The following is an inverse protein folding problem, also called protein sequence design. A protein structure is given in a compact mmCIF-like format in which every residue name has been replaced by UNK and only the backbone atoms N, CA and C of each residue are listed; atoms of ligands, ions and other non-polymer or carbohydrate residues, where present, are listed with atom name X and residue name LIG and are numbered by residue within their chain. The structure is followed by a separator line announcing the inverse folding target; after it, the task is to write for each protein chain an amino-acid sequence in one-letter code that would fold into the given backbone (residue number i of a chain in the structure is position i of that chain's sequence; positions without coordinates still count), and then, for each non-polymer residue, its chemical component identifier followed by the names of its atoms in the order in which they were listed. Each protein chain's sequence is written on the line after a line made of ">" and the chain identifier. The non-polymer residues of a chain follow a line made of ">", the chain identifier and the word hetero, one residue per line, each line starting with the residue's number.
data_IF_867665009105
#
_entry.id   IF_867665009105
#
_cell.length_a   1.000
_cell.length_b   1.000
_cell.length_c   1.000
_cell.angle_alpha   90.00
_cell.angle_beta   90.00
_cell.angle_gamma   90.00
#
_symmetry.space_group_name_H-M   'P 1'
#
loop_
_entity.id
_entity.type
_entity.pdbx_description
1 polymer ?
#
# COMPACT_ATOMS: atom_id res chain seq x y z
N UNK A 1 -30.47 60.91 1.00
CA UNK A 1 -29.08 60.38 2.03
C UNK A 1 -29.36 59.27 2.62
N UNK A 2 -29.01 58.60 2.10
CA UNK A 2 -28.27 56.71 2.41
C UNK A 2 -29.36 56.46 3.48
N UNK A 3 -29.49 54.79 3.30
CA UNK A 3 -30.49 53.67 4.25
C UNK A 3 -30.33 52.64 3.16
N UNK A 4 -28.47 52.29 3.35
CA UNK A 4 -29.05 50.96 2.38
C UNK A 4 -29.55 49.63 2.72
N UNK A 5 -30.05 48.68 1.93
CA UNK A 5 -30.39 47.30 2.84
C UNK A 5 -28.87 46.32 2.54
N UNK A 6 -29.09 46.17 3.95
CA UNK A 6 -27.54 45.22 3.69
C UNK A 6 -27.98 43.62 3.80
N UNK A 7 -28.05 43.27 2.21
CA UNK A 7 -28.28 41.95 2.39
C UNK A 7 -27.27 41.11 2.72
N UNK A 8 -27.75 40.53 3.57
CA UNK A 8 -26.66 39.19 4.57
C UNK A 8 -26.01 38.28 3.23
N UNK A 9 -25.13 37.96 2.89
CA UNK A 9 -24.21 37.19 2.08
C UNK A 9 -24.26 36.13 3.16
N UNK A 10 -25.43 34.73 2.96
CA UNK A 10 -25.04 33.22 2.97
C UNK A 10 -23.66 33.15 2.63
N UNK A 11 -23.12 33.10 3.01
CA UNK A 11 -21.99 31.93 2.69
C UNK A 11 -22.18 30.34 2.73
N UNK A 12 -23.00 30.22 1.53
CA UNK A 12 -22.92 28.88 1.53
C UNK A 12 -21.70 28.27 0.94
N UNK A 13 -21.47 26.93 1.94
CA UNK A 13 -19.90 26.81 1.23
C UNK A 13 -20.04 26.40 -0.15
N UNK A 14 -19.37 26.35 -1.00
CA UNK A 14 -19.32 26.36 -2.34
C UNK A 14 -18.86 24.62 -2.22
N UNK A 15 -19.48 23.54 -2.20
CA UNK A 15 -18.99 22.60 -2.77
C UNK A 15 -18.84 22.29 -4.29
N UNK A 16 -17.21 22.69 -4.39
CA UNK A 16 -16.51 22.55 -5.51
C UNK A 16 -16.03 21.37 -5.27
N UNK A 17 -17.15 20.55 -6.13
CA UNK A 17 -16.65 19.19 -6.63
C UNK A 17 -15.60 19.14 -7.63
N UNK A 18 -14.66 18.51 -7.26
CA UNK A 18 -13.46 18.42 -7.66
C UNK A 18 -13.68 17.21 -9.36
N UNK A 19 -13.13 18.25 -10.28
CA UNK A 19 -13.62 17.98 -11.72
C UNK A 19 -12.85 15.89 -11.86
N UNK A 20 -13.24 15.02 -12.09
CA UNK A 20 -12.82 13.59 -11.60
C UNK A 20 -11.58 13.51 -12.41
N UNK A 21 -11.35 14.31 -13.06
CA UNK A 21 -9.47 14.16 -13.76
C UNK A 21 -8.46 13.60 -13.13
N UNK A 22 -8.59 14.35 -11.65
CA UNK A 22 -7.13 14.10 -10.98
C UNK A 22 -7.69 13.93 -8.97
N UNK A 23 -8.69 12.87 -9.44
CA UNK A 23 -9.48 12.13 -8.37
C UNK A 23 -8.63 10.82 -8.12
N UNK A 24 -8.12 9.81 -6.97
CA UNK A 24 -7.01 9.13 -6.63
C UNK A 24 -8.03 8.06 -7.27
N UNK A 25 -8.27 6.67 -8.13
CA UNK A 25 -8.51 5.91 -8.15
C UNK A 25 -8.44 4.57 -7.13
N UNK A 26 -9.03 4.36 -6.68
CA UNK A 26 -8.95 2.49 -5.78
C UNK A 26 -9.00 2.06 -6.49
N UNK A 27 -7.42 1.24 -5.98
CA UNK A 27 -7.20 -0.28 -6.98
C UNK A 27 -8.41 -1.46 -6.31
N UNK A 28 -8.19 -2.35 -7.69
CA UNK A 28 -9.27 -3.61 -7.53
C UNK A 28 -8.79 -4.42 -7.54
N UNK A 29 -8.57 -5.31 -6.36
CA UNK A 29 -8.03 -6.92 -6.25
C UNK A 29 -8.96 -7.74 -7.04
N UNK A 30 -8.08 -8.73 -7.69
CA UNK A 30 -8.86 -9.87 -8.48
C UNK A 30 -8.12 -11.40 -7.74
N UNK A 31 -6.96 -10.50 -7.31
CA UNK A 31 -5.88 -12.06 -7.10
C UNK A 31 -6.06 -13.04 -6.05
N UNK A 32 -5.07 -13.81 -6.34
CA UNK A 32 -5.02 -15.22 -5.07
C UNK A 32 -3.95 -15.47 -4.58
N UNK A 33 -2.70 -14.87 -5.02
CA UNK A 33 -1.53 -15.78 -4.11
C UNK A 33 -0.89 -14.14 -3.52
N UNK A 34 0.17 -14.63 -2.40
CA UNK A 34 0.02 -13.77 -1.69
C UNK A 34 0.83 -12.57 -2.84
N UNK A 35 1.72 -12.68 -3.64
CA UNK A 35 2.37 -11.71 -4.32
C UNK A 35 1.25 -10.80 -5.15
N UNK A 36 -0.01 -11.03 -5.40
CA UNK A 36 -0.95 -10.17 -5.82
C UNK A 36 -1.58 -9.17 -4.76
N UNK A 37 -1.69 -9.96 -3.42
CA UNK A 37 -2.30 -9.73 -2.54
C UNK A 37 -1.30 -8.66 -2.02
N UNK A 38 0.11 -8.88 -1.93
CA UNK A 38 0.85 -7.50 -1.34
C UNK A 38 0.72 -6.19 -2.93
N UNK A 39 1.11 -6.88 -3.68
CA UNK A 39 0.79 -6.03 -5.14
C UNK A 39 -0.28 -4.72 -4.85
N UNK A 40 -1.27 -5.31 -4.57
CA UNK A 40 -2.55 -5.13 -4.23
C UNK A 40 -2.69 -3.65 -2.92
N UNK A 41 -1.64 -4.10 -2.03
CA UNK A 41 -1.70 -3.45 -0.84
C UNK A 41 -0.81 -2.01 -1.10
N UNK A 42 0.26 -2.24 -1.77
CA UNK A 42 1.12 -1.10 -2.38
C UNK A 42 0.46 -0.22 -3.06
N UNK A 43 -0.20 -0.76 -4.30
CA UNK A 43 -1.33 -0.06 -4.86
C UNK A 43 -2.55 1.13 -3.77
N UNK A 44 -2.55 0.47 -2.92
CA UNK A 44 -3.92 0.60 -1.86
C UNK A 44 -3.26 1.70 -0.76
N UNK A 45 -2.21 1.23 -0.49
CA UNK A 45 -1.31 2.40 0.31
C UNK A 45 -1.18 3.76 -0.46
N UNK A 46 -0.93 3.49 -1.62
CA UNK A 46 -0.67 4.96 -2.26
C UNK A 46 -1.65 6.02 -2.76
N UNK A 47 -2.63 5.26 -2.76
CA UNK A 47 -3.94 5.68 -3.23
C UNK A 47 -4.44 6.39 -1.98
N UNK A 48 -4.81 5.26 -0.49
CA UNK A 48 -4.93 6.16 0.56
C UNK A 48 -3.62 7.28 0.75
N UNK A 49 -2.57 7.73 0.35
CA UNK A 49 -1.48 8.57 0.65
C UNK A 49 -1.92 9.66 -0.23
N UNK A 50 -2.65 9.18 -1.45
CA UNK A 50 -2.79 10.42 -2.52
C UNK A 50 -4.30 11.37 -2.18
N UNK A 51 -5.09 9.85 -1.39
CA UNK A 51 -6.39 11.14 -0.93
C UNK A 51 -6.11 11.67 0.63
N UNK A 52 -5.19 11.66 1.11
CA UNK A 52 -5.21 11.89 2.66
C UNK A 52 -4.25 13.52 2.25
N UNK A 53 -3.12 13.49 0.82
CA UNK A 53 -2.63 14.56 0.45
C UNK A 53 -3.64 15.81 -0.27
N UNK A 54 -4.93 15.40 -0.58
CA UNK A 54 -5.91 16.01 -1.22
C UNK A 54 -6.78 16.53 0.04
N UNK A 55 -7.01 15.77 1.22
CA UNK A 55 -7.93 16.47 2.25
C UNK A 55 -6.90 17.56 3.21
N UNK A 56 -5.69 17.52 2.68
CA UNK A 56 -5.12 18.66 3.32
C UNK A 56 -5.23 19.71 2.60
N UNK A 57 -5.70 19.93 1.30
CA UNK A 57 -6.44 21.12 1.07
C UNK A 57 -7.54 21.61 1.12
N UNK A 58 -8.08 22.45 0.40
CA UNK A 58 -9.70 23.61 0.79
C UNK A 58 -10.52 23.02 0.05
N UNK A 59 -10.39 22.02 -1.09
CA UNK A 59 -11.28 21.51 -1.85
C UNK A 59 -12.53 20.50 -1.33
N UNK A 60 -12.41 20.64 -0.27
CA UNK A 60 -13.81 19.58 0.76
C UNK A 60 -12.74 17.86 0.97
N UNK A 61 -13.54 17.23 1.85
CA UNK A 61 -13.12 16.14 2.31
C UNK A 61 -13.57 15.00 1.12
N UNK A 62 -12.20 14.53 0.90
CA UNK A 62 -12.81 12.68 0.11
C UNK A 62 -12.61 11.36 1.14
N UNK A 63 -13.43 11.08 0.96
CA UNK A 63 -13.44 9.49 1.46
C UNK A 63 -12.41 8.49 1.07
N UNK A 64 -11.62 7.80 2.04
CA UNK A 64 -10.81 6.61 1.21
C UNK A 64 -12.03 5.24 1.43
N UNK A 65 -12.11 4.57 0.19
CA UNK A 65 -12.65 3.68 0.13
C UNK A 65 -12.40 2.79 1.29
N UNK A 66 -13.38 1.90 1.80
CA UNK A 66 -13.11 0.35 2.18
C UNK A 66 -12.47 -0.75 1.44
N UNK A 67 -11.77 -1.25 2.36
CA UNK A 67 -10.51 -2.62 1.67
C UNK A 67 -11.90 -3.59 1.03
N UNK A 68 -12.66 -3.68 1.44
CA UNK A 68 -13.88 -4.63 0.84
C UNK A 68 -14.63 -3.92 -0.65
N UNK A 69 -14.79 -2.81 -0.35
CA UNK A 69 -15.24 -2.61 -1.90
C UNK A 69 -14.00 -2.41 -2.77
N UNK A 70 -12.99 -2.60 -2.32
CA UNK A 70 -11.63 -2.64 -3.67
C UNK A 70 -11.54 -4.02 -4.08
N UNK A 71 -12.04 -4.92 -3.74
CA UNK A 71 -12.03 -6.45 -3.93
C UNK A 71 -13.30 -6.65 -5.05
N UNK A 72 -13.20 -7.11 -6.01
CA UNK A 72 -14.05 -7.52 -7.18
C UNK A 72 -15.33 -8.68 -6.97
N UNK A 73 -16.31 -8.55 -6.98
CA UNK A 73 -16.78 -8.98 -6.27
C UNK A 73 -16.98 -10.69 -6.41
N UNK A 74 -16.38 -11.23 -7.41
CA UNK A 74 -16.34 -12.87 -7.60
C UNK A 74 -15.12 -13.26 -6.67
N UNK A 75 -14.17 -11.82 -6.81
CA UNK A 75 -12.85 -12.55 -5.56
C UNK A 75 -13.57 -12.75 -4.22
N UNK A 76 -13.87 -11.36 -3.80
CA UNK A 76 -14.61 -11.28 -2.50
C UNK A 76 -15.64 -12.90 -2.08
N UNK A 77 -16.18 -13.19 -3.21
CA UNK A 77 -17.39 -14.37 -2.45
C UNK A 77 -16.45 -15.88 -2.48
N UNK A 78 -15.44 -15.70 -3.11
CA UNK A 78 -14.33 -16.63 -3.67
C UNK A 78 -13.42 -16.89 -1.60
N UNK A 79 -13.19 -15.47 -1.43
CA UNK A 79 -12.71 -15.32 0.02
C UNK A 79 -13.39 -15.67 1.06
N UNK A 80 -14.68 -15.21 1.58
CA UNK A 80 -15.46 -15.29 2.53
C UNK A 80 -15.58 -16.80 2.43
N UNK A 81 -16.06 -17.71 1.12
CA UNK A 81 -16.72 -18.43 1.60
C UNK A 81 -15.39 -19.83 1.64
N UNK A 82 -14.50 -19.51 0.91
CA UNK A 82 -13.20 -20.30 1.10
C UNK A 82 -12.20 -20.23 1.56
N UNK A 83 -11.94 -19.24 1.92
CA UNK A 83 -10.45 -18.40 2.64
C UNK A 83 -10.70 -18.01 3.89
N UNK A 84 -11.58 -17.43 4.56
CA UNK A 84 -11.80 -16.76 5.72
C UNK A 84 -13.18 -17.22 6.34
N UNK A 85 -14.16 -18.35 5.58
CA UNK A 85 -14.64 -19.52 6.36
C UNK A 85 -16.24 -18.44 6.97
N UNK A 86 -16.56 -17.26 6.87
CA UNK A 86 -17.42 -16.75 7.00
C UNK A 86 -18.44 -16.09 6.16
N UNK A 87 -19.51 -15.18 6.05
CA UNK A 87 -20.31 -14.68 5.63
C UNK A 87 -19.38 -13.17 5.45
N UNK A 88 -19.98 -12.27 4.49
CA UNK A 88 -19.54 -10.96 4.02
C UNK A 88 -19.88 -10.30 5.47
N UNK A 89 -21.13 -10.24 5.62
CA UNK A 89 -21.74 -9.25 6.66
C UNK A 89 -20.81 -9.66 8.16
N UNK A 90 -20.33 -11.05 8.48
CA UNK A 90 -19.40 -10.64 9.71
C UNK A 90 -18.14 -10.33 9.75
N UNK A 91 -17.54 -9.94 8.60
CA UNK A 91 -16.40 -9.36 7.78
C UNK A 91 -15.95 -8.21 7.99
N UNK A 92 -15.10 -7.80 9.31
CA UNK A 92 -15.22 -6.39 9.34
C UNK A 92 -14.12 -5.83 8.53
N UNK A 93 -13.61 -4.59 8.52
CA UNK A 93 -12.68 -3.80 7.69
C UNK A 93 -11.22 -4.05 8.21
N UNK A 94 -11.12 -4.62 9.34
CA UNK A 94 -10.05 -5.29 10.08
C UNK A 94 -9.64 -6.63 9.88
N UNK A 95 -10.75 -7.76 9.88
CA UNK A 95 -10.64 -8.61 9.03
C UNK A 95 -9.85 -8.52 7.55
N UNK A 96 -10.32 -7.56 6.92
CA UNK A 96 -9.61 -7.67 5.56
C UNK A 96 -8.60 -6.99 5.42
N UNK A 97 -7.78 -6.17 5.90
CA UNK A 97 -6.72 -5.41 6.40
C UNK A 97 -5.95 -7.00 6.70
N UNK A 98 -6.25 -7.53 8.33
CA UNK A 98 -5.44 -8.54 8.64
C UNK A 98 -5.17 -9.85 7.57
N UNK A 99 -6.35 -10.01 6.51
CA UNK A 99 -6.24 -11.04 5.62
C UNK A 99 -5.07 -10.87 4.64
N UNK A 100 -5.16 -9.44 4.52
CA UNK A 100 -4.45 -9.16 2.59
C UNK A 100 -3.61 -9.04 3.64
N UNK A 101 -2.72 -8.53 4.65
CA UNK A 101 -1.47 -8.19 5.24
C UNK A 101 -0.82 -9.67 5.57
N UNK A 102 -1.59 -10.58 5.77
CA UNK A 102 -0.91 -12.12 6.24
C UNK A 102 0.27 -12.07 4.79
N UNK A 103 -0.25 -11.51 3.85
CA UNK A 103 0.74 -12.35 2.59
C UNK A 103 1.83 -11.38 2.89
N UNK A 104 1.88 -10.42 3.69
CA UNK A 104 3.26 -9.76 4.11
C UNK A 104 4.34 -10.61 4.69
N UNK A 105 3.87 -11.66 5.58
CA UNK A 105 4.31 -12.09 6.42
C UNK A 105 5.61 -13.83 6.20
N UNK A 106 6.68 -12.86 6.27
CA UNK A 106 7.49 -14.29 5.64
C UNK A 106 7.38 -15.52 6.25
N UNK A 107 7.34 -16.82 5.53
CA UNK A 107 7.50 -17.72 6.33
C UNK A 107 9.01 -18.70 6.32
N UNK A 108 8.98 -19.52 7.04
CA UNK A 108 10.05 -20.17 7.16
C UNK A 108 11.01 -20.46 6.42
N UNK A 109 10.50 -21.08 5.29
CA UNK A 109 11.17 -21.60 4.28
C UNK A 109 11.30 -20.19 3.20
N UNK A 110 10.56 -19.07 3.29
CA UNK A 110 11.21 -17.51 2.22
C UNK A 110 12.55 -17.82 3.43
N UNK A 111 12.70 -17.50 4.31
CA UNK A 111 13.82 -16.83 5.33
C UNK A 111 14.92 -18.33 4.38
N UNK A 112 14.78 -19.21 4.40
CA UNK A 112 16.03 -20.60 4.28
C UNK A 112 16.01 -20.23 2.78
N UNK A 113 15.12 -20.27 1.90
CA UNK A 113 15.25 -19.68 0.14
C UNK A 113 15.93 -18.29 0.21
N UNK A 114 15.60 -17.23 0.93
CA UNK A 114 16.43 -16.23 0.79
C UNK A 114 18.25 -16.05 1.36
N UNK A 115 18.41 -16.68 2.50
CA UNK A 115 19.62 -17.06 2.70
C UNK A 115 20.34 -17.78 1.99
N UNK A 116 19.83 -18.69 1.30
CA UNK A 116 20.92 -19.57 0.08
C UNK A 116 20.98 -18.64 -1.31
N UNK A 117 20.45 -17.54 -1.41
CA UNK A 117 20.56 -16.43 -2.80
C UNK A 117 21.31 -15.49 -1.84
N UNK A 118 21.39 -15.04 -1.21
CA UNK A 118 22.35 -13.73 -0.35
C UNK A 118 23.77 -14.43 -0.14
N UNK A 119 23.91 -15.95 -0.34
CA UNK A 119 25.68 -16.28 -0.44
C UNK A 119 26.04 -15.99 -1.40
N UNK A 120 25.40 -15.72 -2.43
CA UNK A 120 26.37 -15.38 -3.70
C UNK A 120 26.31 -13.72 -4.05
N UNK A 121 25.65 -12.66 -2.80
CA UNK A 121 25.43 -11.44 -2.67
C UNK A 121 27.57 -10.92 -2.19
N UNK A 122 28.25 -10.49 -3.26
CA UNK A 122 29.51 -9.43 -2.49
C UNK A 122 29.39 -8.15 -3.20
N UNK A 123 30.46 -7.68 -2.57
CA UNK A 123 31.31 -6.59 -2.71
C UNK A 123 31.61 -6.33 -4.67
N UNK A 124 31.37 -5.84 -5.30
CA UNK A 124 31.94 -5.48 -6.48
C UNK A 124 33.51 -4.83 -6.38
N UNK A 125 34.25 -5.59 -6.80
CA UNK A 125 35.69 -4.84 -6.49
C UNK A 125 36.27 -4.38 -7.83
N UNK A 126 35.29 -3.83 -8.73
CA UNK A 126 35.95 -3.68 -9.91
C UNK A 126 35.37 -1.96 -9.88
N UNK A 127 34.62 -1.33 -9.12
CA UNK A 127 34.08 -0.29 -9.25
C UNK A 127 35.18 0.82 -8.28
N UNK A 128 35.64 2.02 -8.66
CA UNK A 128 37.29 2.66 -8.36
C UNK A 128 36.53 3.20 -6.85
N UNK A 129 35.53 3.47 -6.72
CA UNK A 129 35.44 4.36 -5.28
C UNK A 129 34.46 3.32 -3.96
N UNK A 130 34.46 4.14 -3.23
CA UNK A 130 34.11 2.99 -1.77
C UNK A 130 32.26 3.38 -1.78
N UNK A 131 32.38 4.30 -2.26
CA UNK A 131 30.89 4.53 -2.47
C UNK A 131 30.05 3.81 -2.83
N UNK A 132 30.34 4.16 -4.36
CA UNK A 132 30.11 3.17 -5.36
C UNK A 132 29.58 1.66 -5.26
N UNK A 133 31.12 1.12 -4.53
CA UNK A 133 30.83 -0.19 -4.21
C UNK A 133 29.38 -0.47 -3.40
N UNK A 134 29.89 0.59 -2.27
CA UNK A 134 28.65 0.04 -1.40
C UNK A 134 27.07 0.40 -2.15
N UNK A 135 26.84 1.45 -2.69
CA UNK A 135 25.76 1.30 -3.38
C UNK A 135 25.11 0.18 -4.35
N UNK A 136 26.28 0.25 -5.12
CA UNK A 136 26.14 -1.34 -5.53
C UNK A 136 25.72 -2.81 -5.25
N UNK A 137 26.70 -2.74 -4.01
CA UNK A 137 25.77 -3.92 -3.37
C UNK A 137 24.60 -3.75 -2.58
N UNK A 138 24.21 -2.41 -1.94
CA UNK A 138 22.64 -2.25 -1.47
C UNK A 138 21.83 -2.61 -2.66
N UNK A 139 22.12 -2.04 -4.11
CA UNK A 139 21.23 -2.66 -4.99
C UNK A 139 21.02 -3.48 -4.98
N UNK A 140 22.07 -4.34 -5.20
CA UNK A 140 22.02 -6.20 -5.66
C UNK A 140 21.45 -6.44 -4.19
N UNK A 141 21.41 -6.49 -3.49
CA UNK A 141 21.07 -7.03 -2.12
C UNK A 141 19.00 -7.25 -2.21
N UNK A 142 18.74 -5.52 -2.49
CA UNK A 142 17.34 -5.42 -2.70
C UNK A 142 16.81 -6.22 -3.86
N UNK A 143 17.57 -6.29 -5.09
CA UNK A 143 17.11 -6.66 -6.17
C UNK A 143 16.97 -8.16 -5.72
N UNK A 144 17.81 -8.59 -5.04
CA UNK A 144 17.51 -10.13 -4.81
C UNK A 144 16.42 -9.84 -3.66
N UNK A 145 16.30 -9.39 -2.38
CA UNK A 145 14.83 -8.98 -2.20
C UNK A 145 13.69 -9.35 -2.93
N UNK A 146 13.42 -8.45 -3.31
CA UNK A 146 12.47 -8.07 -4.74
C UNK A 146 12.66 -9.26 -5.12
N UNK A 147 13.32 -10.20 -6.05
CA UNK A 147 13.15 -11.29 -6.83
C UNK A 147 12.85 -12.57 -6.02
N UNK A 148 13.09 -12.67 -4.57
CA UNK A 148 11.97 -13.35 -3.66
C UNK A 148 11.14 -13.17 -2.92
N UNK A 149 10.21 -12.40 -3.14
CA UNK A 149 9.18 -11.66 -2.79
C UNK A 149 9.49 -11.30 -1.07
N UNK A 150 11.16 -10.55 -1.06
CA UNK A 150 11.01 -10.82 0.49
C UNK A 150 11.12 -9.01 0.98
N UNK A 151 10.47 -8.16 -0.02
CA UNK A 151 11.08 -6.96 0.32
C UNK A 151 10.70 -6.34 1.65
N UNK A 152 10.06 -7.01 2.26
CA UNK A 152 8.61 -6.46 3.71
C UNK A 152 10.41 -7.32 4.86
N UNK A 153 11.62 -8.16 4.37
CA UNK A 153 12.38 -8.49 5.31
C UNK A 153 12.73 -7.58 6.74
N UNK A 154 12.75 -7.77 7.60
CA UNK A 154 12.83 -6.83 8.62
C UNK A 154 14.20 -6.83 8.71
N UNK A 155 14.66 -5.56 8.43
CA UNK A 155 15.48 -4.73 9.17
C UNK A 155 15.94 -4.96 10.73
N UNK A 156 16.01 -5.88 11.45
CA UNK A 156 16.37 -5.87 12.56
C UNK A 156 18.07 -5.48 13.06
N UNK A 157 17.43 -4.06 13.60
CA UNK A 157 19.17 -3.90 13.58
C UNK A 157 19.85 -4.67 14.63
N UNK A 158 21.11 -4.90 13.59
CA UNK A 158 21.68 -6.27 14.58
C UNK A 158 22.29 -6.20 16.17
N UNK A 159 21.62 -7.31 16.45
CA UNK A 159 21.40 -7.14 18.32
C UNK A 159 23.58 -7.29 18.59
N UNK A 160 24.06 -6.20 19.25
CA UNK A 160 25.11 -5.84 19.14
C UNK A 160 25.30 -6.78 20.12
N UNK A 161 26.34 -8.16 20.12
CA UNK A 161 26.32 -8.82 21.18
C UNK A 161 27.70 -8.20 22.15
#
# INVERSE_FOLDING_TARGET
>A
MVGGDASENRNEPTITVATGSNMPVPPVYRGSTKKEKKAFMDSYLIYKRRVTALNQGAYGRVFVMPLSACIEHRTLIRICMYELGKPESEITEEDWKAYILAARRPEVQDHARLAQVMRSLSMSTTLPDAESRVMKLVTDFNEILDAQDMDDFPLEEPKMA
#
